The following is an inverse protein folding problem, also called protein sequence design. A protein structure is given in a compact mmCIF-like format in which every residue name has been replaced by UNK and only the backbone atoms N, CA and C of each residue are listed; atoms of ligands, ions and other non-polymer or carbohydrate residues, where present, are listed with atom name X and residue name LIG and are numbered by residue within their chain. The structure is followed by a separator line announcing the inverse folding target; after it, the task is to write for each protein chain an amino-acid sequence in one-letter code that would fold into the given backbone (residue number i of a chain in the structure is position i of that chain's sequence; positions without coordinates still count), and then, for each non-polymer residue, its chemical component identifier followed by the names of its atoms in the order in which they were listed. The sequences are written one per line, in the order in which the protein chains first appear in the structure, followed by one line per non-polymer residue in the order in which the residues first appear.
data_IF_118284014721
#
_entry.id   IF_118284014721
#
_cell.length_a   1.000
_cell.length_b   1.000
_cell.length_c   1.000
_cell.angle_alpha   90.00
_cell.angle_beta   90.00
_cell.angle_gamma   90.00
#
_symmetry.space_group_name_H-M   'P 1'
#
loop_
_entity.id
_entity.type
_entity.pdbx_description
1 polymer ?
#
# COMPACT_ATOMS: atom_id res chain seq x y z
N UNK A 1 -22.17 -6.21 -20.14
CA UNK A 1 -22.64 -5.25 -18.90
C UNK A 1 -23.79 -5.23 -18.49
N UNK A 2 -24.70 -6.71 -18.84
CA UNK A 2 -25.69 -7.33 -18.37
C UNK A 2 -25.76 -7.73 -17.43
N UNK A 3 -26.28 -7.05 -16.05
CA UNK A 3 -26.64 -7.62 -14.65
C UNK A 3 -25.47 -7.61 -13.83
N UNK A 4 -24.84 -6.55 -13.73
CA UNK A 4 -24.18 -5.74 -12.62
C UNK A 4 -25.49 -5.13 -11.76
N UNK A 5 -25.50 -6.02 -10.93
CA UNK A 5 -26.85 -5.46 -9.78
C UNK A 5 -25.79 -5.01 -8.65
N UNK A 6 -26.00 -3.73 -7.86
CA UNK A 6 -25.55 -3.40 -7.22
C UNK A 6 -25.80 -3.98 -5.42
N UNK A 7 -27.15 -5.01 -5.93
CA UNK A 7 -27.31 -5.64 -4.38
C UNK A 7 -26.51 -6.22 -4.22
N UNK A 8 -25.84 -7.20 -5.09
CA UNK A 8 -24.83 -8.15 -5.23
C UNK A 8 -23.89 -7.87 -5.03
N UNK A 9 -23.86 -6.82 -4.06
CA UNK A 9 -22.25 -6.12 -3.35
C UNK A 9 -22.14 -6.04 -2.28
N UNK A 10 -21.29 -6.36 -1.30
CA UNK A 10 -21.06 -6.42 0.08
C UNK A 10 -21.76 -4.90 0.91
N UNK A 11 -22.41 -5.32 1.85
CA UNK A 11 -22.95 -4.12 2.60
C UNK A 11 -21.68 -2.86 2.99
N UNK A 12 -20.14 -3.14 3.47
CA UNK A 12 -19.50 -2.29 3.46
C UNK A 12 -19.42 -1.55 2.26
N UNK A 13 -19.30 -2.20 0.90
CA UNK A 13 -19.28 -1.70 -0.14
C UNK A 13 -20.33 -0.82 -1.17
N UNK A 14 -20.93 -0.86 -0.52
CA UNK A 14 -22.73 -1.01 -1.46
C UNK A 14 -22.82 0.38 -1.75
N UNK A 15 -22.75 1.05 -0.43
CA UNK A 15 -22.57 2.96 -0.29
C UNK A 15 -21.48 3.58 -1.32
N UNK A 16 -20.59 3.00 -1.82
CA UNK A 16 -19.40 3.76 -2.68
C UNK A 16 -19.53 3.49 -4.23
N UNK A 17 -20.81 2.57 -4.40
CA UNK A 17 -21.11 2.45 -6.57
C UNK A 17 -21.29 3.21 -7.14
N UNK A 18 -21.54 4.45 -6.53
CA UNK A 18 -22.27 5.69 -7.57
C UNK A 18 -21.26 6.64 -7.39
N UNK A 19 -20.10 6.83 -6.24
CA UNK A 19 -19.35 7.61 -6.90
C UNK A 19 -18.54 7.31 -7.81
N UNK A 20 -18.26 9.00 -7.94
CA UNK A 20 -17.24 9.18 -9.27
C UNK A 20 -16.74 10.70 -8.96
N UNK A 21 -15.83 10.76 -8.86
CA UNK A 21 -14.97 12.51 -8.88
C UNK A 21 -13.62 12.07 -9.21
N UNK A 22 -13.31 12.65 -10.76
CA UNK A 22 -12.01 13.01 -10.91
C UNK A 22 -11.35 14.13 -9.82
N UNK A 23 -12.01 14.94 -9.53
CA UNK A 23 -10.89 15.89 -8.57
C UNK A 23 -10.44 15.05 -7.46
N UNK A 24 -11.17 14.15 -6.46
CA UNK A 24 -10.32 13.20 -6.00
C UNK A 24 -9.45 12.25 -6.41
N UNK A 25 -9.81 12.10 -7.67
CA UNK A 25 -9.15 11.17 -8.73
C UNK A 25 -7.13 11.16 -8.55
N UNK A 26 -7.48 12.89 -9.05
CA UNK A 26 -6.42 13.48 -9.13
C UNK A 26 -5.80 13.90 -8.04
N UNK A 27 -6.37 14.32 -6.98
CA UNK A 27 -5.98 14.12 -5.64
C UNK A 27 -5.24 13.09 -5.04
N UNK A 28 -5.49 12.17 -5.02
CA UNK A 28 -5.03 10.58 -5.03
C UNK A 28 -3.84 10.23 -5.41
N UNK A 29 -4.05 10.67 -6.73
CA UNK A 29 -2.38 10.56 -7.78
C UNK A 29 -1.29 11.45 -7.46
N UNK A 30 -2.20 12.88 -6.32
CA UNK A 30 -0.97 13.75 -6.15
C UNK A 30 -0.44 13.27 -4.46
N UNK A 31 -1.16 12.62 -3.68
CA UNK A 31 -0.74 12.12 -2.68
C UNK A 31 0.26 10.77 -2.70
N UNK A 32 -0.25 9.76 -3.95
CA UNK A 32 0.63 8.48 -4.13
C UNK A 32 2.22 9.50 -4.60
N UNK A 33 2.07 9.98 -5.37
CA UNK A 33 3.39 10.78 -5.80
C UNK A 33 4.20 11.71 -5.19
N UNK A 34 3.46 12.00 -4.35
CA UNK A 34 3.79 12.99 -3.04
C UNK A 34 4.54 11.84 -2.35
N UNK A 35 4.15 10.83 -1.61
CA UNK A 35 4.50 9.70 -1.17
C UNK A 35 6.03 9.30 -1.06
N UNK A 36 6.58 9.10 -2.01
CA UNK A 36 7.47 8.95 -2.74
C UNK A 36 8.53 10.12 -1.97
N UNK A 37 8.50 11.20 -1.88
CA UNK A 37 9.09 11.64 -1.29
C UNK A 37 9.44 11.61 0.15
N UNK A 38 8.48 11.02 0.89
CA UNK A 38 8.78 10.71 2.19
C UNK A 38 10.41 9.28 2.35
N UNK A 39 10.76 8.86 1.86
CA UNK A 39 11.90 7.58 1.70
C UNK A 39 13.23 8.32 1.24
N UNK A 40 12.86 9.58 -0.17
CA UNK A 40 13.87 10.39 -0.19
C UNK A 40 14.35 11.73 0.28
N UNK A 41 13.24 12.00 1.46
CA UNK A 41 13.89 13.02 2.60
C UNK A 41 14.05 12.27 3.54
N UNK A 42 14.30 11.03 4.26
CA UNK A 42 15.37 10.26 4.64
C UNK A 42 16.55 10.64 4.15
N UNK A 43 16.91 10.65 2.79
CA UNK A 43 18.40 10.41 2.63
C UNK A 43 19.62 11.85 3.02
N UNK A 44 18.08 13.31 3.45
CA UNK A 44 18.73 14.14 3.71
C UNK A 44 19.52 14.35 5.21
N UNK A 45 18.83 13.08 5.54
CA UNK A 45 19.06 13.19 7.12
C UNK A 45 21.07 12.49 7.53
N UNK A 46 21.82 13.23 8.46
CA UNK A 46 22.94 13.03 8.39
C UNK A 46 23.73 11.67 8.89
N UNK A 47 22.63 10.71 9.67
CA UNK A 47 23.03 9.55 10.17
C UNK A 47 22.71 8.11 8.90
N UNK A 48 21.74 8.61 7.93
CA UNK A 48 20.85 7.98 6.91
C UNK A 48 21.95 8.53 5.66
N UNK A 49 22.99 9.59 5.67
CA UNK A 49 24.18 9.93 4.70
C UNK A 49 25.31 8.89 4.92
N UNK A 50 25.55 8.06 6.16
CA UNK A 50 26.56 7.08 6.37
C UNK A 50 26.17 6.00 5.12
N UNK A 51 25.05 5.76 4.54
CA UNK A 51 24.45 4.18 4.44
C UNK A 51 23.57 4.25 3.21
N UNK A 52 23.44 5.27 2.29
CA UNK A 52 22.57 5.84 1.66
C UNK A 52 21.89 4.92 0.70
N UNK A 53 23.01 3.84 0.81
CA UNK A 53 22.79 2.36 -0.49
C UNK A 53 21.74 1.79 0.11
N UNK A 54 22.10 1.07 0.99
CA UNK A 54 21.23 0.28 1.86
C UNK A 54 19.86 0.82 1.72
N UNK A 55 19.27 2.12 2.59
CA UNK A 55 18.08 2.53 2.35
C UNK A 55 17.36 2.38 1.16
N UNK A 56 18.28 2.93 -0.01
CA UNK A 56 17.75 3.03 -1.27
C UNK A 56 17.24 1.21 -1.96
N UNK A 57 18.12 0.56 -1.76
CA UNK A 57 18.12 -0.89 -1.92
C UNK A 57 16.54 -1.25 -1.28
N UNK A 58 16.66 -1.43 0.04
CA UNK A 58 15.51 -1.76 0.59
C UNK A 58 14.19 -0.52 0.63
N UNK A 59 14.96 0.03 -0.36
CA UNK A 59 13.20 1.00 -0.64
C UNK A 59 12.39 0.18 -2.03
N UNK A 60 13.77 -0.17 -2.42
CA UNK A 60 13.31 -0.56 -3.89
C UNK A 60 12.94 -2.35 -4.10
N UNK A 61 13.23 -2.48 -2.60
CA UNK A 61 12.46 -4.08 -2.57
C UNK A 61 11.18 -3.66 -2.03
N UNK A 62 11.21 -2.84 -0.95
CA UNK A 62 9.73 -2.83 -0.60
C UNK A 62 8.60 -2.41 -1.64
N UNK A 63 9.10 -1.50 -2.72
CA UNK A 63 8.05 -1.14 -3.86
C UNK A 63 7.97 -2.15 -5.21
N UNK A 64 8.99 -2.76 -5.20
CA UNK A 64 9.25 -4.53 -6.08
C UNK A 64 7.58 -5.45 -5.19
N UNK A 65 8.25 -5.61 -3.54
CA UNK A 65 7.35 -6.61 -3.69
C UNK A 65 5.49 -6.08 -3.01
N UNK A 66 5.16 -4.61 -3.10
CA UNK A 66 3.99 -4.33 -3.10
C UNK A 66 3.65 -4.22 -4.75
N UNK A 67 4.50 -4.02 -5.56
CA UNK A 67 3.94 -3.93 -7.00
C UNK A 67 3.64 -5.36 -7.62
N UNK A 68 4.46 -6.49 -6.97
CA UNK A 68 4.30 -7.74 -7.46
C UNK A 68 2.73 -8.05 -6.97
N UNK A 69 2.49 -8.14 -5.51
CA UNK A 69 1.57 -8.42 -4.61
C UNK A 69 0.31 -7.76 -5.15
N UNK A 70 0.68 -6.60 -5.48
CA UNK A 70 -0.68 -5.77 -6.48
C UNK A 70 -1.44 -6.43 -7.13
N UNK A 71 -0.15 -6.94 -8.71
CA UNK A 71 -0.43 -6.78 -9.68
C UNK A 71 -0.99 -8.14 -9.59
N UNK A 72 -0.61 -9.08 -9.09
CA UNK A 72 -0.57 -10.85 -9.00
C UNK A 72 -2.39 -10.63 -8.73
N UNK A 73 -2.31 -9.63 -7.18
CA UNK A 73 -4.19 -9.81 -6.83
C UNK A 73 -4.71 -9.52 -7.78
N UNK A 74 -4.58 -8.38 -8.37
CA UNK A 74 -5.39 -7.52 -9.75
C UNK A 74 -5.77 -8.57 -10.65
N UNK A 75 -4.73 -9.55 -11.21
CA UNK A 75 -4.90 -10.27 -12.01
C UNK A 75 -5.58 -11.47 -12.09
N UNK A 76 -5.51 -11.89 -10.71
CA UNK A 76 -6.48 -13.57 -10.30
C UNK A 76 -7.75 -13.00 -9.92
N UNK A 77 -8.11 -11.90 -9.22
CA UNK A 77 -9.31 -11.54 -9.09
C UNK A 77 -10.55 -10.52 -9.51
N UNK A 78 -9.87 -9.80 -10.36
CA UNK A 78 -10.57 -9.08 -11.57
C UNK A 78 -12.06 -8.31 -11.24
N UNK A 79 -11.51 -8.01 -10.07
CA UNK A 79 -12.60 -7.61 -9.45
C UNK A 79 -13.09 -6.07 -10.05
N UNK A 80 -14.28 -6.08 -10.64
CA UNK A 80 -15.29 -4.78 -11.46
C UNK A 80 -15.13 -3.07 -10.33
N UNK A 81 -14.79 -2.11 -10.72
CA UNK A 81 -15.13 -1.12 -9.58
C UNK A 81 -16.14 -0.63 -9.85
N UNK A 82 -16.31 0.72 -8.78
CA UNK A 82 -17.23 1.17 -8.73
C UNK A 82 -18.44 1.78 -9.05
N UNK A 83 -17.17 2.82 -10.48
CA UNK A 83 -17.48 3.71 -11.25
C UNK A 83 -18.31 3.28 -12.56
N UNK A 84 -17.83 1.75 -12.74
CA UNK A 84 -18.94 0.62 -13.56
C UNK A 84 -20.10 0.51 -13.26
N UNK A 85 -20.62 0.61 -11.86
CA UNK A 85 -21.89 1.05 -11.30
C UNK A 85 -23.12 2.08 -12.01
N UNK A 86 -22.24 3.40 -11.84
CA UNK A 86 -22.18 4.42 -12.18
C UNK A 86 -22.90 5.04 -13.71
N UNK A 87 -24.14 5.06 -13.44
CA UNK A 87 -25.55 5.06 -15.14
C UNK A 87 -24.67 6.39 -15.89
N UNK A 88 -23.86 7.40 -15.34
CA UNK A 88 -23.70 8.81 -15.62
C UNK A 88 -21.98 8.62 -16.65
N UNK A 89 -21.38 7.24 -16.29
CA UNK A 89 -20.01 7.44 -16.60
C UNK A 89 -20.01 6.97 -17.90
N UNK A 90 -19.20 6.93 -18.70
CA UNK A 90 -19.89 7.05 -20.76
C UNK A 90 -19.23 5.21 -20.60
N UNK A 91 -20.34 4.59 -21.10
CA UNK A 91 -19.88 3.32 -21.85
C UNK A 91 -18.43 2.68 -22.14
N UNK A 92 -17.55 3.53 -22.77
CA UNK A 92 -16.61 3.35 -23.09
C UNK A 92 -15.11 3.25 -22.21
N UNK A 93 -15.81 4.04 -21.00
CA UNK A 93 -14.80 4.10 -19.77
C UNK A 93 -14.88 2.50 -19.40
N UNK A 94 -15.98 2.19 -19.46
CA UNK A 94 -16.26 0.87 -18.50
C UNK A 94 -16.13 -0.21 -19.15
N UNK A 95 -15.81 -0.20 -19.68
CA UNK A 95 -15.05 -1.66 -21.25
C UNK A 95 -13.32 -1.95 -20.79
N UNK A 96 -12.34 -0.71 -20.53
CA UNK A 96 -11.22 -0.82 -20.62
C UNK A 96 -10.59 -1.86 -19.06
N UNK A 97 -9.53 -2.56 -19.35
CA UNK A 97 -8.84 -3.60 -18.57
C UNK A 97 -8.86 -2.85 -17.15
N UNK A 98 -8.84 -1.79 -17.03
CA UNK A 98 -8.78 -0.57 -15.54
C UNK A 98 -10.16 -0.68 -14.68
N UNK A 99 -11.46 -1.22 -15.60
CA UNK A 99 -12.53 -1.11 -14.80
C UNK A 99 -12.73 -2.33 -14.42
N UNK A 100 -12.21 -3.37 -14.59
CA UNK A 100 -11.82 -4.75 -13.88
C UNK A 100 -10.56 -5.11 -12.36
N UNK A 101 -9.88 -3.88 -12.58
CA UNK A 101 -8.25 -3.73 -11.48
C UNK A 101 -8.71 -3.24 -10.37
N UNK A 102 -9.59 -3.35 -9.65
CA UNK A 102 -10.85 -2.67 -8.71
C UNK A 102 -9.90 -3.70 -7.09
N UNK A 103 -9.74 -5.14 -6.96
CA UNK A 103 -8.95 -5.34 -5.87
C UNK A 103 -7.70 -6.04 -6.17
N UNK A 104 -6.67 -5.51 -5.19
CA UNK A 104 -7.35 -4.12 -3.88
C UNK A 104 -6.25 -2.98 -4.68
N UNK A 105 -6.74 -1.72 -3.81
CA UNK A 105 -6.02 -0.80 -4.49
C UNK A 105 -4.87 -0.06 -4.16
N UNK A 106 -3.91 -0.08 -5.36
CA UNK A 106 -2.99 -0.10 -5.70
C UNK A 106 -2.15 1.49 -4.89
N UNK A 107 -3.18 2.56 -5.52
CA UNK A 107 -2.94 4.21 -4.76
C UNK A 107 -2.79 3.91 -3.14
N UNK A 108 -3.56 3.29 -2.48
CA UNK A 108 -3.57 3.38 -1.07
C UNK A 108 -2.04 2.12 -0.45
N UNK A 109 -2.22 1.10 -1.18
CA UNK A 109 -0.85 0.14 -1.01
C UNK A 109 0.58 0.57 -1.13
N UNK A 110 0.47 1.42 -2.49
CA UNK A 110 2.04 2.33 -2.44
C UNK A 110 1.98 3.39 -1.84
N UNK A 111 1.21 4.56 -1.57
CA UNK A 111 1.16 5.14 -0.04
C UNK A 111 1.51 4.86 0.82
N UNK A 112 0.80 3.41 1.79
CA UNK A 112 1.04 3.07 2.74
C UNK A 112 2.78 2.54 2.83
N UNK A 113 3.02 1.98 2.03
CA UNK A 113 4.17 1.18 1.94
C UNK A 113 5.27 2.20 1.91
N UNK A 114 5.47 3.01 1.10
CA UNK A 114 6.70 4.57 1.08
C UNK A 114 6.33 5.10 2.54
N UNK A 115 5.36 5.74 3.40
CA UNK A 115 5.53 6.24 4.51
C UNK A 115 5.79 5.03 5.29
N UNK A 116 5.32 3.75 5.58
CA UNK A 116 5.38 3.20 6.22
C UNK A 116 7.01 2.78 6.84
N UNK A 117 7.31 2.41 5.14
CA UNK A 117 8.82 2.39 5.39
C UNK A 117 9.56 3.59 5.36
N UNK A 118 9.82 5.00 5.39
CA UNK A 118 10.15 5.99 5.79
C UNK A 118 10.42 5.89 7.41
N UNK A 119 8.88 5.83 8.10
CA UNK A 119 8.35 5.77 9.39
C UNK A 119 9.17 5.04 10.26
N UNK A 120 9.45 3.49 9.40
CA UNK A 120 10.17 2.16 10.23
C UNK A 120 11.88 2.38 9.87
N UNK A 121 12.10 3.17 8.77
CA UNK A 121 13.43 3.30 8.91
C UNK A 121 14.43 4.55 9.55
N UNK A 122 13.28 5.89 9.35
CA UNK A 122 13.64 7.26 10.48
C UNK A 122 13.58 6.40 12.04
N UNK A 123 12.68 5.56 12.67
CA UNK A 123 12.73 4.87 13.55
C UNK A 123 13.85 4.58 14.38
N UNK A 124 14.66 3.78 13.43
CA UNK A 124 15.98 2.87 13.65
C UNK A 124 16.85 3.57 13.44
N UNK A 125 17.53 4.64 12.52
CA UNK A 125 18.40 5.75 13.00
C UNK A 125 18.30 6.47 13.25
N UNK A 126 17.18 7.09 14.65
CA UNK A 126 17.04 8.22 14.85
C UNK A 126 16.18 7.68 16.48
N UNK A 127 16.78 6.74 16.90
CA UNK A 127 15.79 5.62 18.12
C UNK A 127 15.44 6.58 19.31
N UNK A 128 16.32 7.76 20.02
CA UNK A 128 15.87 8.87 20.59
C UNK A 128 15.01 10.18 20.13
N UNK A 129 14.86 9.97 19.06
CA UNK A 129 14.09 11.39 18.44
C UNK A 129 13.08 11.46 19.33
N UNK A 130 12.50 12.49 19.80
CA UNK A 130 10.90 13.15 19.52
C UNK A 130 10.09 13.51 18.63
N UNK A 131 10.30 12.99 17.08
CA UNK A 131 9.83 13.66 16.06
C UNK A 131 8.82 12.03 15.92
N UNK A 132 9.08 10.99 16.20
CA UNK A 132 8.86 9.92 15.80
C UNK A 132 7.24 9.74 15.95
N UNK A 133 6.42 9.65 17.05
CA UNK A 133 5.11 9.99 17.06
C UNK A 133 4.47 11.37 16.30
N UNK A 134 4.69 11.75 15.68
CA UNK A 134 4.66 12.53 14.36
C UNK A 134 4.84 12.06 12.90
N UNK A 135 6.07 11.55 13.18
CA UNK A 135 6.37 10.57 11.58
C UNK A 135 5.46 9.71 11.32
N UNK A 136 5.18 8.60 12.86
CA UNK A 136 3.96 7.65 12.42
C UNK A 136 2.77 8.44 12.69
N UNK A 137 2.43 9.71 12.93
CA UNK A 137 0.93 10.05 12.42
C UNK A 137 0.62 10.40 10.57
N UNK A 138 1.66 10.59 10.41
CA UNK A 138 1.97 11.53 8.70
C UNK A 138 2.15 9.93 8.39
N UNK A 139 2.62 8.83 8.53
CA UNK A 139 2.72 7.61 8.32
C UNK A 139 1.40 6.93 7.79
N UNK A 140 0.32 7.21 9.01
CA UNK A 140 -0.67 6.41 8.95
C UNK A 140 -1.73 7.22 8.02
N UNK A 141 -1.70 8.90 8.95
CA UNK A 141 -2.82 9.46 7.91
C UNK A 141 -2.75 9.40 6.05
N UNK A 142 -1.71 9.63 5.87
CA UNK A 142 -1.71 9.83 4.30
C UNK A 142 -2.15 8.82 3.77
N UNK A 143 -2.03 7.35 3.87
CA UNK A 143 -2.56 6.66 3.26
C UNK A 143 -4.12 6.31 3.11
N UNK A 144 -4.39 6.77 4.50
CA UNK A 144 -5.78 6.71 4.82
C UNK A 144 -6.33 7.66 3.88
N UNK A 145 -5.91 8.77 3.97
CA UNK A 145 -6.52 10.10 2.93
C UNK A 145 -6.62 9.46 1.55
N UNK A 146 -5.58 8.82 0.79
CA UNK A 146 -5.12 8.62 -0.34
C UNK A 146 -6.36 7.18 -0.97
N UNK A 147 -6.71 6.34 0.21
CA UNK A 147 -8.29 5.69 0.55
C UNK A 147 -9.21 6.20 0.23
N UNK A 148 -9.65 7.12 1.75
CA UNK A 148 -10.91 7.93 1.56
C UNK A 148 -10.98 8.50 0.01
N UNK A 149 -10.16 9.44 -0.53
CA UNK A 149 -10.19 9.76 -2.12
C UNK A 149 -10.45 8.72 -3.42
N UNK A 150 -9.50 7.69 -3.59
CA UNK A 150 -9.98 6.98 -3.62
C UNK A 150 -11.53 6.10 -4.35
N UNK A 151 -12.21 5.90 -2.77
CA UNK A 151 -13.47 5.53 -2.91
C UNK A 151 -14.36 6.49 -3.16
N UNK A 152 -13.76 8.06 -2.76
CA UNK A 152 -14.65 9.03 -3.37
C UNK A 152 -15.20 8.98 -5.33
N UNK A 153 -13.16 8.91 -5.74
CA UNK A 153 -13.08 8.93 -7.20
C UNK A 153 -13.92 7.69 -7.73
N UNK A 154 -14.29 7.02 -7.17
CA UNK A 154 -15.05 5.53 -7.43
C UNK A 154 -13.96 4.85 -8.28
N UNK A 155 -12.86 4.68 -7.56
CA UNK A 155 -11.98 3.69 -8.52
C UNK A 155 -11.44 2.51 -7.30
N UNK A 156 -12.06 2.78 -6.30
CA UNK A 156 -12.12 1.36 -5.16
C UNK A 156 -12.86 1.89 -4.65
N UNK A 157 -13.42 0.09 -3.92
CA UNK A 157 -14.41 0.23 -3.13
C UNK A 157 -14.15 -0.02 -1.54
N UNK A 158 -14.30 0.46 -0.43
CA UNK A 158 -13.97 0.62 0.85
C UNK A 158 -13.15 -1.42 1.62
N UNK A 159 -13.26 -1.92 1.07
CA UNK A 159 -12.15 -3.06 1.29
C UNK A 159 -11.72 -3.18 0.00
N UNK A 160 -11.40 -2.35 -0.63
CA UNK A 160 -10.44 -2.62 -1.73
C UNK A 160 -9.23 -2.03 -0.59
N UNK A 161 -9.34 -0.76 -0.40
CA UNK A 161 -8.98 0.26 0.36
C UNK A 161 -8.26 -0.05 1.34
N UNK A 162 -8.98 -0.86 2.52
CA UNK A 162 -8.25 -1.12 3.78
C UNK A 162 -7.89 -2.51 3.39
N UNK A 163 -7.88 -3.08 2.61
CA UNK A 163 -7.15 -4.54 2.10
C UNK A 163 -5.59 -3.68 1.57
N UNK A 164 -5.60 -2.85 0.82
CA UNK A 164 -4.39 -2.42 0.16
C UNK A 164 -3.41 -1.62 0.81
N UNK A 165 -4.28 -1.00 2.35
CA UNK A 165 -3.67 0.08 3.63
C UNK A 165 -2.42 -1.13 3.93
N UNK A 166 -3.57 -2.31 4.59
CA UNK A 166 -2.54 -3.46 5.21
C UNK A 166 -1.53 -3.82 4.64
N UNK A 167 -1.89 -4.09 3.15
CA UNK A 167 -0.68 -4.95 2.49
C UNK A 167 0.57 -4.21 2.42
N UNK A 168 0.44 -3.07 1.81
CA UNK A 168 1.41 -1.70 1.80
C UNK A 168 1.95 -1.32 3.14
N UNK A 169 0.82 -1.16 4.35
CA UNK A 169 1.84 -0.99 5.38
C UNK A 169 2.75 -1.98 6.25
N UNK A 170 2.45 -3.04 5.83
CA UNK A 170 2.66 -4.51 6.46
C UNK A 170 4.30 -4.67 5.63
N UNK A 171 4.43 -4.57 4.27
CA UNK A 171 5.24 -4.81 3.49
C UNK A 171 6.12 -3.98 3.87
N UNK A 172 6.13 -2.16 3.78
CA UNK A 172 7.13 -1.10 4.37
C UNK A 172 7.65 -1.07 5.88
N UNK A 173 6.72 -1.75 6.69
CA UNK A 173 7.36 -2.21 7.99
C UNK A 173 8.18 -3.21 7.81
N UNK A 174 7.64 -4.53 7.52
CA UNK A 174 8.57 -6.05 7.60
C UNK A 174 9.63 -5.93 6.73
N UNK A 175 9.67 -5.45 5.51
CA UNK A 175 10.77 -5.21 4.64
C UNK A 175 11.76 -4.71 5.15
N UNK A 176 11.87 -3.48 5.78
CA UNK A 176 13.61 -3.11 6.84
C UNK A 176 13.83 -3.65 8.11
N UNK A 177 12.60 -4.64 8.49
CA UNK A 177 12.46 -5.36 9.73
C UNK A 177 13.45 -7.07 10.00
N UNK A 178 13.67 -7.23 8.63
CA UNK A 178 13.95 -8.44 8.58
C UNK A 178 15.40 -8.12 7.81
N UNK A 179 15.32 -6.97 7.00
CA UNK A 179 17.05 -7.28 6.96
C UNK A 179 17.56 -6.58 8.06
N UNK A 180 17.10 -5.59 9.32
CA UNK A 180 17.78 -5.59 10.57
C UNK A 180 17.92 -6.57 11.46
N UNK A 181 17.29 -8.01 11.69
CA UNK A 181 17.24 -8.99 12.23
C UNK A 181 18.31 -9.62 11.56
N UNK A 182 18.35 -9.47 10.56
CA UNK A 182 19.69 -9.99 9.62
C UNK A 182 20.92 -9.90 9.84
N UNK A 183 21.08 -8.44 9.77
CA UNK A 183 22.44 -7.72 10.73
C UNK A 183 22.84 -7.76 12.24
N UNK A 184 21.73 -8.22 13.00
CA UNK A 184 21.70 -8.42 13.91
C UNK A 184 22.40 -9.81 14.43
N UNK A 185 22.47 -10.76 13.57
CA UNK A 185 22.87 -12.20 13.86
C UNK A 185 21.16 -12.63 14.16
N UNK A 186 20.32 -12.26 13.90
CA UNK A 186 19.09 -13.47 14.35
C UNK A 186 18.57 -13.70 12.70
N UNK A 187 18.42 -14.85 12.88
CA UNK A 187 17.69 -15.24 11.41
C UNK A 187 16.63 -15.61 12.01
N UNK A 188 15.60 -15.48 10.92
CA UNK A 188 14.22 -16.09 10.52
C UNK A 188 14.67 -16.85 9.63
N UNK A 189 14.12 -18.37 9.80
CA UNK A 189 14.23 -19.37 8.83
C UNK A 189 12.71 -19.80 8.28
N UNK A 190 12.87 -19.76 7.37
CA UNK A 190 11.94 -20.89 6.49
C UNK A 190 11.75 -22.36 7.08
N UNK A 191 11.75 -22.85 7.62
CA UNK A 191 12.14 -24.35 7.71
C UNK A 191 10.71 -24.93 7.07
N UNK A 192 10.76 -25.70 5.77
CA UNK A 192 9.61 -26.38 4.80
C UNK A 192 9.81 -28.23 6.15
N UNK A 193 8.53 -28.33 6.85
CA UNK A 193 8.04 -29.70 7.24
C UNK A 193 7.16 -30.13 5.79
N UNK A 194 7.38 -31.82 6.32
CA UNK A 194 6.45 -32.46 5.37
C UNK A 194 4.56 -32.24 5.24
N UNK A 195 4.47 -31.41 5.84
CA UNK A 195 2.97 -30.93 6.66
C UNK A 195 2.72 -29.64 6.42
N UNK A 196 3.66 -28.89 7.03
CA UNK A 196 3.39 -27.67 7.11
C UNK A 196 4.81 -26.79 7.47
N UNK A 197 4.38 -25.53 7.20
CA UNK A 197 6.21 -24.38 7.14
C UNK A 197 6.08 -23.76 8.45
N UNK A 198 7.43 -24.28 9.12
CA UNK A 198 7.74 -23.37 10.42
C UNK A 198 8.88 -22.63 9.78
N UNK A 199 8.25 -21.50 11.24
CA UNK A 199 9.00 -20.10 11.62
C UNK A 199 10.13 -20.54 12.89
N UNK A 200 11.17 -20.51 12.19
CA UNK A 200 12.38 -20.49 12.88
C UNK A 200 13.14 -19.23 13.32
N UNK A 201 12.76 -18.76 14.51
CA UNK A 201 13.53 -16.97 15.45
C UNK A 201 14.70 -17.20 16.28
N UNK A 202 16.11 -17.47 15.48
CA UNK A 202 17.16 -17.65 16.47
C UNK A 202 18.01 -15.95 16.82
N UNK A 203 17.38 -15.62 17.79
CA UNK A 203 17.94 -14.59 18.54
C UNK A 203 19.35 -15.13 19.43
N UNK A 204 20.25 -14.61 18.52
CA UNK A 204 21.59 -14.82 19.24
C UNK A 204 22.11 -12.80 19.62
#
# INVERSE_FOLDING_TARGET
LASLDPANINALDRGSVHNYSGKADRASDVLLHGSLAAPALLLAGRNIRSDPGTVAILWGETALVVSGITTLTKFAVRRTRPFVYNPSVPADAKTGIDAKASFFSGHTSFTAANTFFAARVFADYFPHSKWKPVVWSVATTIPAATGYLRVKGGKHFPTDVITGYAVGALTGFVVPELHKAHRTGNTLSLVPGWDSIGLIWEIR
#
